data_IF_402673913722
#
_entry.id   IF_402673913722
#
_cell.length_a   1.000
_cell.length_b   1.000
_cell.length_c   1.000
_cell.angle_alpha   90.00
_cell.angle_beta   90.00
_cell.angle_gamma   90.00
#
_symmetry.space_group_name_H-M   'P 1'
#
loop_
_entity.id
_entity.type
_entity.pdbx_description
1 polymer ?
#
# COMPACT_ATOMS: atom_id res chain seq x y z
N UNK A 1 -13.35 12.35 -10.26
CA UNK A 1 -13.70 10.79 -10.88
C UNK A 1 -13.68 10.56 -9.41
N UNK A 2 -14.58 9.58 -8.76
CA UNK A 2 -14.54 8.94 -7.38
C UNK A 2 -13.60 7.87 -7.66
N UNK A 3 -12.78 7.42 -6.81
CA UNK A 3 -12.62 5.97 -6.91
C UNK A 3 -13.25 4.74 -6.02
N UNK A 4 -13.47 3.61 -6.48
CA UNK A 4 -13.88 2.55 -5.55
C UNK A 4 -12.65 2.39 -4.40
N UNK A 5 -12.78 1.60 -3.58
CA UNK A 5 -12.13 1.09 -2.46
C UNK A 5 -12.40 -0.51 -2.19
N UNK A 6 -11.58 -1.52 -1.77
CA UNK A 6 -11.89 -2.58 -1.12
C UNK A 6 -10.92 -2.98 0.07
N UNK A 7 -11.45 -2.98 1.04
CA UNK A 7 -10.26 -3.34 2.34
C UNK A 7 -10.33 -5.12 2.56
N UNK A 8 -9.64 -5.64 2.82
CA UNK A 8 -9.08 -6.78 2.85
C UNK A 8 -8.01 -7.05 3.46
N UNK A 9 -8.52 -8.56 4.36
CA UNK A 9 -7.41 -9.28 5.33
C UNK A 9 -6.92 -10.45 4.78
N UNK A 10 -5.48 -10.51 4.76
CA UNK A 10 -5.13 -11.70 4.09
C UNK A 10 -4.26 -12.51 4.98
N UNK A 11 -4.08 -13.68 4.83
CA UNK A 11 -2.54 -14.19 5.56
C UNK A 11 -1.49 -13.33 5.29
N UNK A 12 -0.43 -13.67 5.85
CA UNK A 12 0.77 -12.38 5.93
C UNK A 12 1.92 -13.75 5.98
N UNK A 13 2.76 -13.66 4.75
CA UNK A 13 3.67 -15.55 4.76
C UNK A 13 4.97 -15.38 5.94
N UNK A 14 5.10 -14.30 6.53
CA UNK A 14 6.01 -14.57 7.96
C UNK A 14 5.36 -14.14 9.17
N UNK A 15 4.00 -14.90 9.23
CA UNK A 15 2.97 -14.26 10.24
C UNK A 15 1.74 -15.00 9.75
N UNK A 16 1.37 -16.26 9.38
CA UNK A 16 -0.17 -16.41 9.16
C UNK A 16 -0.68 -16.44 9.85
N UNK A 17 -0.53 -16.67 11.60
CA UNK A 17 -1.83 -16.47 12.63
C UNK A 17 -2.29 -15.02 12.63
N UNK A 18 -1.38 -13.88 12.26
CA UNK A 18 -1.55 -12.66 12.17
C UNK A 18 -1.94 -12.22 11.11
N UNK A 19 -3.17 -12.20 10.71
CA UNK A 19 -3.77 -11.26 9.37
C UNK A 19 -3.35 -10.04 9.12
N UNK A 20 -3.18 -9.58 7.91
CA UNK A 20 -2.81 -7.90 7.99
C UNK A 20 -4.33 -7.30 6.81
N UNK A 21 -4.05 -5.95 7.53
CA UNK A 21 -5.09 -5.14 6.19
C UNK A 21 -4.12 -5.23 4.81
N UNK A 22 -5.07 -4.98 3.63
CA UNK A 22 -5.21 -4.55 2.28
C UNK A 22 -5.61 -3.85 1.59
N UNK A 23 -5.68 -3.18 0.54
CA UNK A 23 -6.63 -2.13 0.32
C UNK A 23 -6.69 -2.47 -1.13
N UNK A 24 -7.36 -2.33 -2.29
CA UNK A 24 -7.37 -2.10 -3.77
C UNK A 24 -8.32 -0.78 -3.78
N UNK A 25 -7.62 -0.28 -4.70
CA UNK A 25 -8.50 0.86 -5.18
C UNK A 25 -8.57 0.66 -6.72
N UNK A 26 -9.17 0.93 -7.23
CA UNK A 26 -10.24 0.80 -8.32
C UNK A 26 -9.85 -1.10 -8.98
N UNK A 27 -9.76 -1.79 -7.72
CA UNK A 27 -9.75 -3.47 -7.98
C UNK A 27 -7.94 -3.34 -8.21
N UNK A 28 -7.47 -2.89 -7.68
CA UNK A 28 -5.63 -2.96 -8.04
C UNK A 28 -5.60 -2.63 -6.88
N UNK A 29 -4.49 -3.69 -6.39
CA UNK A 29 -3.57 -3.72 -4.84
C UNK A 29 -2.86 -2.88 -4.91
N UNK A 30 -2.80 -1.53 -3.52
CA UNK A 30 -2.42 -0.34 -2.92
C UNK A 30 -1.06 -1.19 -3.36
N UNK A 31 -0.15 -2.08 -3.10
CA UNK A 31 1.20 -2.70 -2.89
C UNK A 31 1.91 -2.31 -4.30
N UNK A 32 1.09 -3.05 -5.50
CA UNK A 32 1.09 -2.92 -6.70
C UNK A 32 1.24 -1.41 -7.16
N UNK A 33 0.36 -0.70 -6.76
CA UNK A 33 0.09 0.75 -7.29
C UNK A 33 1.49 1.57 -6.84
N UNK A 34 1.81 1.11 -5.79
CA UNK A 34 2.85 1.53 -4.95
C UNK A 34 4.24 1.16 -5.56
N UNK A 35 4.88 -0.37 -5.71
CA UNK A 35 5.62 -0.54 -6.50
C UNK A 35 5.76 0.07 -8.02
N UNK A 36 4.49 0.49 -9.10
CA UNK A 36 4.57 1.31 -10.02
C UNK A 36 5.11 2.71 -9.49
N UNK A 37 4.17 3.45 -8.81
CA UNK A 37 4.46 4.45 -8.55
C UNK A 37 6.01 4.71 -8.09
N UNK A 38 6.65 3.61 -7.74
CA UNK A 38 8.22 3.98 -6.74
C UNK A 38 9.13 3.63 -7.53
N UNK A 39 8.70 2.63 -8.78
CA UNK A 39 10.30 1.88 -9.75
C UNK A 39 11.24 3.05 -10.17
N UNK A 40 10.98 4.21 -10.89
CA UNK A 40 11.64 5.56 -11.23
C UNK A 40 12.29 5.79 -10.40
N UNK A 41 12.28 5.86 -9.13
CA UNK A 41 12.69 6.18 -7.57
C UNK A 41 13.80 5.19 -7.45
N UNK A 42 13.22 4.12 -7.09
CA UNK A 42 14.15 2.85 -6.58
C UNK A 42 15.40 2.49 -7.80
N UNK A 43 15.22 2.49 -9.38
CA UNK A 43 15.81 2.49 -10.85
C UNK A 43 17.38 3.23 -10.03
N UNK A 44 17.71 3.84 -9.88
CA UNK A 44 19.09 4.41 -9.60
C UNK A 44 19.86 3.79 -8.55
N UNK A 45 18.70 3.54 -7.52
CA UNK A 45 19.42 2.95 -6.26
C UNK A 45 20.02 1.35 -6.37
N UNK A 46 19.02 0.69 -7.50
CA UNK A 46 19.32 -0.96 -7.35
C UNK A 46 20.14 -0.58 -8.75
N UNK A 47 20.98 0.25 -9.14
CA UNK A 47 21.17 0.07 -10.64
C UNK A 47 22.78 -1.13 -10.27
N UNK A 48 22.96 -2.14 -10.60
CA UNK A 48 24.19 -2.74 -10.72
C UNK A 48 24.48 -4.13 -9.05
N UNK A 49 23.08 -3.46 -8.51
CA UNK A 49 23.16 -4.50 -7.58
C UNK A 49 22.83 -5.84 -7.76
N UNK A 50 22.26 -7.10 -8.96
CA UNK A 50 22.01 -7.95 -9.04
C UNK A 50 22.64 -8.38 -10.46
N UNK A 51 22.86 -9.87 -10.91
CA UNK A 51 23.42 -10.52 -11.86
C UNK A 51 21.74 -9.87 -12.75
N UNK A 52 20.86 -10.83 -12.36
CA UNK A 52 19.80 -10.40 -13.31
C UNK A 52 19.20 -9.07 -12.88
N UNK A 53 19.38 -8.27 -13.25
CA UNK A 53 19.00 -6.44 -12.55
C UNK A 53 17.67 -6.35 -13.16
N UNK A 54 17.16 -6.60 -14.14
CA UNK A 54 15.44 -5.99 -14.48
C UNK A 54 14.73 -7.33 -13.28
N UNK A 55 14.59 -8.55 -13.28
CA UNK A 55 13.93 -9.74 -12.53
C UNK A 55 13.92 -8.84 -11.15
N UNK A 56 15.34 -9.18 -10.17
CA UNK A 56 15.93 -9.05 -9.01
C UNK A 56 15.10 -7.61 -8.35
N UNK A 57 15.46 -6.61 -9.24
CA UNK A 57 14.92 -5.31 -8.91
C UNK A 57 13.51 -5.71 -8.92
N UNK A 58 13.22 -5.97 -10.05
CA UNK A 58 10.82 -5.94 -10.13
C UNK A 58 10.68 -6.88 -8.77
N UNK A 59 11.23 -7.72 -8.91
CA UNK A 59 10.80 -8.53 -7.36
C UNK A 59 10.91 -7.94 -6.31
N UNK A 60 12.19 -7.53 -5.95
CA UNK A 60 12.67 -6.37 -4.68
C UNK A 60 11.23 -5.37 -4.67
N UNK A 61 11.21 -4.42 -5.78
CA UNK A 61 9.92 -3.11 -5.56
C UNK A 61 9.09 -3.93 -5.33
N UNK A 62 7.98 -4.88 -6.22
CA UNK A 62 6.84 -5.35 -6.12
C UNK A 62 6.75 -5.91 -4.77
N UNK A 63 7.52 -6.50 -4.00
CA UNK A 63 7.41 -7.05 -2.49
C UNK A 63 7.94 -5.54 -1.35
N UNK A 64 7.97 -4.62 -1.64
CA UNK A 64 8.89 -3.34 -0.80
C UNK A 64 7.76 -3.45 0.24
N UNK A 65 6.47 -3.83 0.07
CA UNK A 65 5.20 -3.75 1.53
C UNK A 65 4.63 -4.46 1.56
N UNK A 66 4.14 -4.69 3.07
CA UNK A 66 3.49 -5.69 3.56
C UNK A 66 2.09 -4.69 3.51
N UNK A 67 1.58 -5.78 4.53
CA UNK A 67 -0.10 -5.36 4.91
C UNK A 67 -0.18 -4.49 6.40
N UNK A 68 -0.74 -3.65 7.05
CA UNK A 68 -1.22 -3.07 8.23
C UNK A 68 -1.54 -4.33 9.04
N UNK A 69 -0.38 -4.83 10.15
CA UNK A 69 -0.99 -5.93 10.84
C UNK A 69 -1.91 -5.71 11.61
N UNK A 70 -3.32 -6.41 11.59
CA UNK A 70 -5.11 -6.48 11.66
C UNK A 70 -4.75 -5.70 13.49
N UNK A 71 -3.58 -6.67 14.83
CA UNK A 71 -3.55 -6.62 16.04
C UNK A 71 -2.66 -5.46 16.14
N UNK A 72 -2.34 -4.91 15.11
CA UNK A 72 -1.04 -3.57 15.89
C UNK A 72 -2.06 -1.88 16.19
N UNK A 73 -2.97 -2.13 15.82
CA UNK A 73 -3.91 -1.00 15.74
C UNK A 73 -4.85 -1.19 16.79
N UNK A 74 -5.37 -0.38 17.75
CA UNK A 74 -6.34 -0.91 18.84
C UNK A 74 -7.59 0.37 17.67
N UNK A 75 -7.46 0.81 17.19
CA UNK A 75 -8.44 2.08 16.14
C UNK A 75 -8.00 1.50 14.72
N UNK A 76 -9.06 1.51 14.37
CA UNK A 76 -8.84 1.49 12.43
C UNK A 76 -8.13 2.61 11.75
N UNK A 77 -6.68 2.25 11.78
CA UNK A 77 -5.54 2.93 10.69
C UNK A 77 -6.17 4.18 9.90
N UNK A 78 -6.92 3.70 8.70
CA UNK A 78 -7.82 3.80 7.92
C UNK A 78 -8.63 5.12 8.11
N UNK A 79 -9.11 5.36 9.30
CA UNK A 79 -10.10 6.42 9.91
C UNK A 79 -9.63 7.97 10.13
N UNK A 80 -8.11 7.85 10.43
CA UNK A 80 -7.40 8.87 11.27
C UNK A 80 -6.97 9.86 10.46
N UNK A 81 -7.80 10.90 10.49
CA UNK A 81 -7.85 12.07 9.78
C UNK A 81 -6.74 13.27 10.73
N UNK A 82 -5.73 12.66 11.62
CA UNK A 82 -5.13 13.48 12.27
C UNK A 82 -3.77 13.37 12.08
N UNK A 83 -3.03 13.80 11.11
CA UNK A 83 -1.80 13.74 10.75
C UNK A 83 -1.81 12.73 9.34
N UNK A 84 -0.55 12.12 9.85
CA UNK A 84 -0.18 11.25 8.39
C UNK A 84 -0.40 9.81 9.29
N UNK A 85 -1.40 9.27 8.07
CA UNK A 85 -1.74 7.73 8.28
C UNK A 85 -1.29 6.28 7.75
N UNK A 86 -0.28 5.36 8.22
CA UNK A 86 -0.14 4.84 7.71
C UNK A 86 -1.04 3.57 6.32
N UNK A 87 -0.22 3.55 5.87
CA UNK A 87 -1.60 3.00 4.57
C UNK A 87 -1.08 1.68 4.41
N UNK A 88 0.26 1.20 4.00
CA UNK A 88 0.73 -0.43 3.78
C UNK A 88 2.11 -0.21 5.05
N UNK A 89 2.40 -1.45 5.81
CA UNK A 89 3.67 -1.78 6.03
C UNK A 89 4.93 -2.18 5.84
N UNK A 90 5.71 -2.73 6.45
CA UNK A 90 6.87 -3.36 6.13
C UNK A 90 6.63 -4.40 5.80
N UNK A 91 7.11 -4.82 5.08
CA UNK A 91 6.99 -6.98 4.87
C UNK A 91 7.95 -7.54 5.82
N UNK A 92 8.57 -7.26 6.54
CA UNK A 92 9.48 -7.57 7.97
C UNK A 92 8.46 -7.78 9.44
N UNK A 93 6.88 -7.04 8.60
CA UNK A 93 6.30 -7.10 9.86
C UNK A 93 6.31 -6.16 11.08
N UNK A 94 7.20 -5.37 11.21
CA UNK A 94 7.30 -4.11 12.07
C UNK A 94 7.03 -3.26 11.22
N UNK A 95 5.40 -2.66 11.19
CA UNK A 95 5.05 -1.51 10.31
C UNK A 95 5.57 -0.25 10.31
N UNK A 96 6.07 0.00 11.22
CA UNK A 96 7.17 1.44 11.60
C UNK A 96 8.79 1.46 10.45
N UNK A 97 8.72 0.07 10.11
CA UNK A 97 10.08 0.36 9.13
C UNK A 97 10.27 0.15 8.41
N UNK A 98 9.34 0.73 7.42
CA UNK A 98 9.09 0.84 6.10
C UNK A 98 7.34 1.36 6.00
N UNK A 99 6.81 2.32 6.18
CA UNK A 99 5.78 2.35 6.11
C UNK A 99 5.22 3.28 5.09
N UNK A 100 4.17 2.67 4.17
CA UNK A 100 3.96 3.88 3.18
C UNK A 100 2.94 4.65 4.05
N UNK A 101 3.11 5.85 3.95
CA UNK A 101 2.74 7.11 4.56
C UNK A 101 1.55 7.92 3.83
N UNK A 102 0.28 8.07 4.20
CA UNK A 102 -0.20 9.01 3.52
C UNK A 102 -1.15 9.99 4.00
N UNK A 103 -1.73 11.45 3.91
CA UNK A 103 -2.83 12.57 4.38
C UNK A 103 -3.93 11.46 4.29
N UNK A 104 -5.06 11.30 5.42
CA UNK A 104 -6.12 11.19 4.83
C UNK A 104 -7.30 12.22 5.26
N UNK A 105 -7.63 13.04 4.26
CA UNK A 105 -8.58 14.14 4.69
C UNK A 105 -10.34 13.37 4.60
N UNK A 106 -11.44 13.78 5.60
CA UNK A 106 -12.75 13.65 5.29
C UNK A 106 -13.30 14.26 5.54
N UNK A 107 -14.36 14.30 4.60
CA UNK A 107 -15.17 15.64 4.76
C UNK A 107 -16.99 14.63 4.48
N UNK A 108 -17.72 15.29 4.80
CA UNK A 108 -19.17 14.73 4.98
C UNK A 108 -19.38 13.74 3.98
N UNK A 109 -18.83 13.87 2.89
CA UNK A 109 -19.23 12.97 1.35
C UNK A 109 -18.13 11.80 1.09
N UNK A 110 -16.89 12.92 1.08
CA UNK A 110 -15.43 12.20 0.59
C UNK A 110 -14.45 11.53 1.79
N UNK A 111 -13.98 10.61 1.28
CA UNK A 111 -12.53 10.33 1.61
C UNK A 111 -11.47 10.66 0.84
N UNK A 112 -10.21 11.60 0.85
CA UNK A 112 -9.26 11.44 0.15
C UNK A 112 -8.02 11.22 0.96
N UNK A 113 -7.24 10.26 0.01
CA UNK A 113 -5.49 9.72 0.39
C UNK A 113 -4.88 10.81 -0.49
N UNK A 114 -4.07 11.42 -0.27
CA UNK A 114 -2.68 12.33 -0.86
C UNK A 114 -1.53 12.27 -0.25
N UNK A 115 -0.73 13.08 -0.84
CA UNK A 115 0.67 12.99 0.06
C UNK A 115 1.41 11.94 0.15
N UNK A 116 1.55 10.87 -0.32
CA UNK A 116 2.21 10.13 -0.04
C UNK A 116 3.69 10.09 0.16
N UNK A 117 3.90 9.22 1.13
CA UNK A 117 5.91 9.43 0.98
C UNK A 117 6.29 7.97 1.78
N UNK A 118 7.73 8.21 2.08
CA UNK A 118 8.17 7.57 3.14
C UNK A 118 8.89 8.50 4.00
N UNK A 119 8.84 8.35 5.29
CA UNK A 119 9.42 9.22 6.63
C UNK A 119 10.86 8.56 6.37
N UNK A 120 11.03 7.02 6.09
CA UNK A 120 12.61 6.72 6.01
C UNK A 120 13.64 7.24 4.59
N UNK A 121 12.53 7.89 3.79
CA UNK A 121 13.37 8.71 2.65
C UNK A 121 12.80 9.74 2.00
N UNK A 122 12.92 10.72 3.12
CA UNK A 122 12.57 12.23 2.64
C UNK A 122 13.12 12.73 1.27
N UNK A 123 13.88 12.33 0.70
CA UNK A 123 14.65 12.86 -0.24
C UNK A 123 14.17 12.26 -1.36
N UNK A 124 12.97 11.26 -1.49
CA UNK A 124 12.20 11.13 -2.66
C UNK A 124 10.94 12.45 -2.64
N UNK A 125 10.47 12.94 -1.56
CA UNK A 125 9.48 13.77 -1.33
C UNK A 125 8.19 13.04 -1.76
N UNK A 126 7.22 14.18 -2.40
CA UNK A 126 6.08 13.11 -2.01
C UNK A 126 6.28 12.54 -3.80
N UNK A 127 5.55 11.13 -3.22
CA UNK A 127 5.17 9.92 -4.44
C UNK A 127 4.28 10.45 -5.70
N UNK A 128 4.50 9.63 -6.40
CA UNK A 128 3.66 9.95 -8.03
C UNK A 128 2.52 8.94 -7.80
N UNK A 129 1.76 9.35 -6.31
CA UNK A 129 0.68 8.04 -6.12
C UNK A 129 -0.57 8.92 -5.39
N UNK A 130 -1.95 8.58 -6.43
CA UNK A 130 -2.74 9.50 -6.48
C UNK A 130 -3.05 11.12 -6.90
N UNK A 131 -3.46 11.81 -6.09
CA UNK A 131 -4.93 11.86 -5.15
C UNK A 131 -5.75 10.35 -5.47
N UNK A 132 -6.60 9.69 -4.11
CA UNK A 132 -7.80 8.85 -4.72
C UNK A 132 -8.31 9.46 -3.77
N UNK A 133 -9.74 9.95 -4.31
CA UNK A 133 -10.76 10.23 -3.93
C UNK A 133 -11.99 9.10 -3.67
N UNK A 134 -12.50 8.75 -2.68
CA UNK A 134 -13.57 7.83 -2.63
C UNK A 134 -14.73 8.41 -1.92
N UNK A 135 -16.13 7.80 -2.34
CA UNK A 135 -17.33 8.37 -1.53
C UNK A 135 -17.03 7.86 -0.03
N UNK A 136 -17.58 8.89 0.83
CA UNK A 136 -17.76 8.23 2.17
C UNK A 136 -18.23 7.02 2.72
N UNK A 137 -19.73 6.90 2.31
CA UNK A 137 -20.11 5.94 2.49
C UNK A 137 -19.90 4.55 1.88
N UNK A 138 -19.37 4.48 1.11
CA UNK A 138 -18.73 3.42 0.54
C UNK A 138 -17.28 2.69 1.41
N UNK A 139 -16.64 3.96 1.53
CA UNK A 139 -15.07 3.75 2.26
C UNK A 139 -15.67 3.25 3.67
N UNK A 140 -16.55 3.81 4.34
CA UNK A 140 -16.84 3.00 5.78
C UNK A 140 -17.45 2.11 5.56
N UNK A 141 -18.06 1.49 4.73
CA UNK A 141 -19.01 0.61 4.53
C UNK A 141 -17.94 -0.07 4.18
N UNK A 142 -16.82 -0.45 3.20
CA UNK A 142 -15.92 -1.23 3.02
C UNK A 142 -14.96 -1.25 4.01
N UNK A 143 -14.30 -0.64 5.02
CA UNK A 143 -13.96 -1.13 6.40
C UNK A 143 -14.49 -1.63 7.38
N UNK A 144 -15.48 -1.51 7.27
CA UNK A 144 -16.71 -2.16 8.34
C UNK A 144 -16.77 -3.54 8.08
N UNK A 145 -16.62 -4.10 7.12
CA UNK A 145 -16.64 -5.72 6.45
C UNK A 145 -15.84 -5.90 5.80
N UNK A 146 -14.29 -5.80 5.92
CA UNK A 146 -13.64 -6.12 5.28
C UNK A 146 -13.55 -7.48 4.67
N UNK A 147 -13.19 -8.21 3.18
CA UNK A 147 -13.10 -9.52 3.02
C UNK A 147 -12.21 -10.27 3.37
N UNK A 148 -11.76 -11.43 3.80
CA UNK A 148 -11.00 -11.99 4.55
C UNK A 148 -10.72 -13.10 3.23
N UNK A 149 -9.90 -13.16 2.59
CA UNK A 149 -9.00 -13.65 1.44
C UNK A 149 -8.50 -15.39 2.27
N UNK A 150 -8.28 -15.88 1.30
CA UNK A 150 -7.48 -17.28 1.94
C UNK A 150 -6.10 -17.07 1.53
N UNK A 151 -5.10 -16.37 0.67
CA UNK A 151 -4.29 -16.34 -0.12
C UNK A 151 -3.98 -14.86 0.17
N UNK A 152 -2.73 -14.22 -0.29
CA UNK A 152 -1.87 -12.99 -0.40
C UNK A 152 -2.48 -12.66 -1.98
N UNK A 153 -3.41 -11.85 -2.26
CA UNK A 153 -3.73 -10.87 -3.57
C UNK A 153 -2.87 -10.34 -4.80
N UNK A 154 -1.57 -10.35 -4.10
CA UNK A 154 -0.75 -9.40 -4.70
C UNK A 154 -0.23 -10.22 -5.65
N UNK A 155 0.20 -11.38 -5.68
CA UNK A 155 0.82 -12.43 -6.56
C UNK A 155 1.92 -12.22 -7.19
N UNK A 156 3.13 -12.61 -7.98
CA UNK A 156 4.16 -12.72 -8.18
C UNK A 156 4.83 -11.37 -9.16
N UNK A 157 5.54 -10.75 -8.88
CA UNK A 157 5.95 -9.67 -9.92
C UNK A 157 5.29 -9.73 -11.27
N UNK A 158 4.76 -8.55 -11.54
CA UNK A 158 4.39 -9.10 -13.36
C UNK A 158 6.04 -8.94 -13.74
N UNK A 159 6.03 -9.37 -15.00
CA UNK A 159 6.90 -9.29 -16.44
C UNK A 159 7.96 -8.21 -16.54
N UNK A 160 6.56 -7.23 -16.35
CA UNK A 160 7.03 -5.81 -16.33
C UNK A 160 6.74 -5.00 -15.60
N UNK A 161 7.40 -4.37 -14.77
CA UNK A 161 6.71 -3.39 -14.30
C UNK A 161 6.55 -1.81 -14.53
N UNK A 162 6.52 -1.94 -16.28
CA UNK A 162 6.70 -0.60 -16.78
C UNK A 162 5.23 -0.28 -17.16
N UNK A 163 4.09 -0.97 -17.13
CA UNK A 163 2.50 -0.79 -17.20
C UNK A 163 2.22 -0.50 -15.68
N UNK A 164 1.62 0.69 -15.57
CA UNK A 164 0.05 0.25 -14.76
C UNK A 164 -1.02 -0.28 -15.79
N UNK A 165 -1.51 -1.18 -15.36
CA UNK A 165 -2.66 -1.58 -16.07
C UNK A 165 -4.01 -0.52 -16.14
#
# INVERSE_FOLDING_TARGET
MVNGIEFFHCPWDERPAAPVWGARVDGVDLRALTAWATRELWRPELAGQFEDQERESAELIWRQHGGLGVLDFTENPFLRTAGRTPLLGCPCGIWQCWPLMARVAMTPTTVTWSGFHYPEREEWGELPLGPFVFERQAYEEALSAPEVLAEDPLGPAPVSLGCVP
#
